data_IF_710294199133
#
_entry.id   IF_710294199133
#
_cell.length_a   1.000
_cell.length_b   1.000
_cell.length_c   1.000
_cell.angle_alpha   90.00
_cell.angle_beta   90.00
_cell.angle_gamma   90.00
#
_symmetry.space_group_name_H-M   'P 1'
#
loop_
_entity.id
_entity.type
_entity.pdbx_description
1 polymer ?
#
# COMPACT_ATOMS: atom_id res chain seq x y z
N UNK A 1 -11.57 -16.50 -4.27
CA UNK A 1 -10.12 -15.76 -4.17
C UNK A 1 -10.41 -14.86 -2.74
N UNK A 2 -9.38 -15.28 -1.45
CA UNK A 2 -9.56 -14.27 -0.25
C UNK A 2 -8.73 -12.84 -0.32
N UNK A 3 -8.98 -11.82 -0.27
CA UNK A 3 -8.75 -10.78 -0.18
C UNK A 3 -8.38 -9.98 0.91
N UNK A 4 -7.23 -9.76 1.30
CA UNK A 4 -6.81 -9.28 2.94
C UNK A 4 -6.88 -7.25 2.24
N UNK A 5 -7.22 -6.35 2.97
CA UNK A 5 -6.88 -5.13 3.38
C UNK A 5 -6.08 -4.87 4.49
N UNK A 6 -5.37 -3.68 4.44
CA UNK A 6 -4.53 -3.57 5.51
C UNK A 6 -4.85 -1.68 5.64
N UNK A 7 -5.09 -0.90 6.65
CA UNK A 7 -5.26 0.18 6.34
C UNK A 7 -4.52 0.80 7.63
N UNK A 8 -3.72 1.90 7.44
CA UNK A 8 -2.60 2.38 8.21
C UNK A 8 -2.12 1.87 9.22
N UNK A 9 -1.09 2.25 10.02
CA UNK A 9 -0.26 1.82 11.12
C UNK A 9 1.23 1.10 10.63
N UNK A 10 2.00 1.84 9.09
CA UNK A 10 2.95 1.47 8.77
C UNK A 10 4.09 2.46 9.35
N UNK A 11 3.50 4.01 9.40
CA UNK A 11 4.21 4.96 9.31
C UNK A 11 5.16 4.68 10.99
N UNK A 12 4.38 4.20 11.84
CA UNK A 12 4.69 4.35 12.77
C UNK A 12 6.13 2.99 13.10
N UNK A 13 6.42 2.64 12.30
CA UNK A 13 7.45 1.64 12.30
C UNK A 13 8.92 2.46 11.91
N UNK A 14 9.96 2.15 12.39
CA UNK A 14 10.97 1.95 12.21
C UNK A 14 11.46 1.51 10.84
N UNK A 15 12.24 1.71 10.25
CA UNK A 15 12.87 1.25 8.37
C UNK A 15 13.05 0.01 8.79
N UNK A 16 13.95 -0.77 9.47
CA UNK A 16 13.90 -2.41 9.81
C UNK A 16 12.64 -3.04 9.90
N UNK A 17 11.82 -2.86 11.24
CA UNK A 17 10.32 -3.23 10.71
C UNK A 17 9.58 -3.00 10.07
N UNK A 18 9.77 -1.85 8.82
CA UNK A 18 8.86 -1.53 8.16
C UNK A 18 9.30 -2.38 7.17
N UNK A 19 10.92 -2.93 6.85
CA UNK A 19 11.13 -3.93 5.61
C UNK A 19 10.48 -5.10 5.86
N UNK A 20 10.38 -5.43 7.22
CA UNK A 20 10.07 -7.12 7.36
C UNK A 20 8.08 -7.04 6.86
N UNK A 21 7.47 -6.04 7.27
CA UNK A 21 6.36 -5.82 7.14
C UNK A 21 5.86 -5.98 5.63
N UNK A 22 6.84 -5.12 5.08
CA UNK A 22 6.32 -5.39 3.59
C UNK A 22 7.02 -6.70 2.72
N UNK A 23 8.09 -7.19 3.32
CA UNK A 23 8.24 -8.83 3.09
C UNK A 23 7.10 -10.00 3.55
N UNK A 24 6.18 -9.87 4.25
CA UNK A 24 5.65 -10.32 4.53
C UNK A 24 4.36 -10.36 3.84
N UNK A 25 4.10 -9.11 3.50
CA UNK A 25 2.81 -8.74 1.95
C UNK A 25 3.60 -9.64 1.11
N UNK A 26 4.63 -9.44 0.59
CA UNK A 26 5.02 -10.26 -0.64
C UNK A 26 4.46 -11.64 -0.26
N UNK A 27 5.18 -12.22 0.62
CA UNK A 27 5.09 -13.46 0.90
C UNK A 27 3.63 -14.00 0.98
N UNK A 28 2.51 -12.88 1.45
CA UNK A 28 0.82 -13.42 1.56
C UNK A 28 0.26 -13.19 0.00
N UNK A 29 1.18 -12.48 -0.70
CA UNK A 29 0.79 -11.97 -2.43
C UNK A 29 1.61 -13.77 -3.13
N UNK A 30 2.68 -13.88 -2.86
CA UNK A 30 3.01 -15.14 -3.63
C UNK A 30 2.16 -16.32 -3.22
N UNK A 31 1.54 -16.18 -1.91
CA UNK A 31 0.77 -17.48 -1.61
C UNK A 31 -0.82 -17.36 -2.28
N UNK A 32 -0.64 -16.33 -3.12
CA UNK A 32 -2.01 -16.49 -4.25
C UNK A 32 -3.38 -15.51 -3.57
N UNK A 33 -3.13 -14.49 -2.37
CA UNK A 33 -3.47 -13.80 -1.36
C UNK A 33 -3.95 -12.80 -2.41
N UNK A 34 -4.85 -12.26 -2.28
CA UNK A 34 -5.22 -10.65 -3.21
C UNK A 34 -4.79 -9.71 -1.42
N UNK A 35 -3.53 -8.93 -1.63
CA UNK A 35 -3.56 -7.72 -0.56
C UNK A 35 -3.35 -6.40 -1.19
N UNK A 36 -4.15 -5.75 -0.42
CA UNK A 36 -4.01 -4.41 -0.62
C UNK A 36 -4.07 -3.37 0.95
N UNK A 37 -2.77 -2.23 0.38
CA UNK A 37 -2.70 -1.58 1.90
C UNK A 37 -2.98 -0.50 1.16
N UNK A 38 -3.66 0.50 2.27
CA UNK A 38 -3.43 2.09 2.32
C UNK A 38 -2.31 2.88 3.76
N UNK A 39 -1.96 2.96 2.96
CA UNK A 39 -0.35 3.86 3.45
C UNK A 39 -0.02 5.12 3.01
N UNK A 40 0.25 6.17 3.38
CA UNK A 40 1.01 7.28 3.64
C UNK A 40 2.52 7.23 3.20
N UNK A 41 3.12 6.30 3.69
CA UNK A 41 4.53 5.89 3.66
C UNK A 41 5.48 5.70 2.06
N UNK A 42 6.14 6.71 2.18
CA UNK A 42 6.72 6.56 1.02
C UNK A 42 7.32 5.71 0.39
N UNK A 43 8.08 4.43 1.24
CA UNK A 43 8.43 3.81 1.45
C UNK A 43 7.98 2.43 0.56
N UNK A 44 7.11 2.31 0.82
CA UNK A 44 5.73 1.46 0.57
C UNK A 44 5.48 1.78 -0.87
N UNK A 45 5.16 2.71 -1.42
CA UNK A 45 4.96 3.33 -2.33
C UNK A 45 6.27 3.13 -3.49
N UNK A 46 7.02 3.21 -3.04
CA UNK A 46 8.40 3.01 -3.97
C UNK A 46 8.21 0.79 -4.29
N UNK A 47 8.13 0.03 -3.07
CA UNK A 47 7.96 -1.11 -3.29
C UNK A 47 6.94 -1.81 -4.04
N UNK A 48 5.80 -1.06 -4.00
CA UNK A 48 4.75 -1.60 -4.57
C UNK A 48 4.19 -0.78 -5.76
N UNK A 49 4.53 -1.53 -7.27
CA UNK A 49 4.35 -0.98 -8.25
C UNK A 49 3.14 -0.58 -8.86
N UNK A 50 2.03 -1.56 -8.54
CA UNK A 50 0.42 -1.24 -8.85
C UNK A 50 0.24 -0.83 -7.93
N UNK A 51 -0.75 0.75 -8.21
CA UNK A 51 -1.07 1.94 -7.11
C UNK A 51 -2.20 2.24 -7.62
N UNK A 52 -3.14 2.48 -6.14
CA UNK A 52 -4.43 3.55 -6.24
C UNK A 52 -3.56 5.15 -6.14
N UNK A 53 -3.42 5.73 -6.89
CA UNK A 53 -3.06 7.29 -6.40
C UNK A 53 -4.14 7.79 -6.16
N UNK A 54 -4.46 8.41 -4.73
CA UNK A 54 -5.64 9.15 -4.21
C UNK A 54 -4.54 10.94 -3.99
N UNK A 55 -5.37 11.44 -4.99
CA UNK A 55 -4.72 12.99 -4.40
C UNK A 55 -6.32 14.08 -4.62
N UNK A 56 -5.50 14.89 -3.66
CA UNK A 56 -6.15 15.64 -2.73
C UNK A 56 -6.62 17.36 -3.77
N UNK A 57 -8.05 17.52 -3.91
CA UNK A 57 -8.15 18.55 -5.08
C UNK A 57 -9.18 19.99 -3.99
N UNK A 58 -9.37 20.69 -5.27
CA UNK A 58 -10.08 21.89 -4.71
C UNK A 58 -11.56 21.46 -4.24
N UNK A 59 -12.38 22.25 -2.99
CA UNK A 59 -13.41 22.12 -2.96
C UNK A 59 -14.10 20.74 -2.20
N UNK A 60 -13.36 20.21 -1.58
CA UNK A 60 -13.58 18.81 -1.10
C UNK A 60 -13.80 17.60 -1.74
N UNK A 61 -12.87 17.50 -3.06
CA UNK A 61 -13.02 16.28 -4.17
C UNK A 61 -11.88 15.89 -3.81
N UNK A 62 -11.50 15.03 -4.11
CA UNK A 62 -10.06 14.23 -4.46
C UNK A 62 -10.40 13.34 -6.11
N UNK A 63 -9.19 13.13 -6.54
CA UNK A 63 -8.99 12.17 -8.08
C UNK A 63 -7.71 11.58 -7.35
N UNK A 64 -8.57 10.11 -8.01
CA UNK A 64 -7.97 8.94 -8.33
C UNK A 64 -7.61 8.53 -9.76
N UNK A 65 -6.36 8.14 -9.75
CA UNK A 65 -5.58 7.54 -10.54
C UNK A 65 -4.58 6.44 -10.06
N UNK A 66 -4.97 4.98 -11.06
CA UNK A 66 -4.18 3.95 -11.43
C UNK A 66 -3.05 4.32 -12.35
N UNK A 67 -2.04 3.40 -11.38
CA UNK A 67 -0.80 3.64 -11.81
C UNK A 67 0.03 2.20 -12.04
N UNK A 68 0.42 1.82 -12.97
CA UNK A 68 1.14 0.44 -13.11
C UNK A 68 0.43 -0.40 -13.47
N UNK A 69 -0.25 0.06 -14.40
CA UNK A 69 -0.89 -0.93 -15.53
C UNK A 69 -0.58 -1.29 -16.45
#
# INVERSE_FOLDING_TARGET
VESLFIDEGFGSLDPTTLNIAMDALERLHNQGRKVGVISHVQEMTERIPVQIKVSKQQSGKSKVEVLGY
#
